data_IF_146684747944
#
_entry.id   IF_146684747944
#
_cell.length_a   1.000
_cell.length_b   1.000
_cell.length_c   1.000
_cell.angle_alpha   90.00
_cell.angle_beta   90.00
_cell.angle_gamma   90.00
#
_symmetry.space_group_name_H-M   'P 1'
#
loop_
_entity.id
_entity.type
_entity.pdbx_description
1 polymer ?
#
# COMPACT_ATOMS: atom_id res chain seq x y z
N UNK A 1 -11.91 -0.67 -6.12
CA UNK A 1 -11.13 -0.38 -7.49
C UNK A 1 -11.57 1.17 -7.99
N UNK A 2 -12.70 1.22 -8.11
CA UNK A 2 -13.36 2.58 -9.31
C UNK A 2 -13.04 4.24 -8.58
N UNK A 3 -12.91 4.57 -7.51
CA UNK A 3 -12.95 5.49 -6.93
C UNK A 3 -11.77 6.25 -7.09
N UNK A 4 -10.50 5.15 -6.34
CA UNK A 4 -9.40 5.78 -6.22
C UNK A 4 -8.93 5.82 -7.76
N UNK A 5 -9.44 4.91 -8.90
CA UNK A 5 -9.19 5.41 -10.07
C UNK A 5 -8.94 6.52 -10.36
N UNK A 6 -10.25 6.79 -10.66
CA UNK A 6 -11.15 8.23 -10.88
C UNK A 6 -10.36 9.17 -10.42
N UNK A 7 -9.88 9.13 -9.14
CA UNK A 7 -9.23 10.73 -8.39
C UNK A 7 -7.70 10.44 -9.16
N UNK A 8 -7.12 9.48 -9.12
CA UNK A 8 -5.73 9.45 -9.81
C UNK A 8 -5.58 10.12 -11.18
N UNK A 9 -7.18 9.32 -11.83
CA UNK A 9 -6.65 10.39 -13.58
C UNK A 9 -7.17 11.55 -13.24
N UNK A 10 -7.91 12.46 -12.49
CA UNK A 10 -8.28 13.52 -12.55
C UNK A 10 -6.87 14.20 -11.85
N UNK A 11 -6.38 13.54 -10.65
CA UNK A 11 -4.86 14.07 -10.57
C UNK A 11 -3.92 14.86 -11.49
N UNK A 12 -3.96 13.56 -12.18
CA UNK A 12 -3.05 13.32 -13.72
C UNK A 12 -3.57 14.99 -14.19
N UNK A 13 -4.74 14.75 -15.20
CA UNK A 13 -5.33 15.65 -15.67
C UNK A 13 -5.11 17.31 -15.30
N UNK A 14 -5.27 17.17 -13.94
CA UNK A 14 -5.63 18.71 -13.21
C UNK A 14 -4.02 19.00 -12.76
N UNK A 15 -3.42 18.17 -12.87
CA UNK A 15 -1.70 18.84 -12.04
C UNK A 15 -1.84 19.03 -10.80
N UNK A 16 -3.14 18.14 -9.84
CA UNK A 16 -3.07 18.22 -8.52
C UNK A 16 -1.63 17.98 -7.34
N UNK A 17 -1.61 18.40 -6.34
CA UNK A 17 -1.13 17.85 -5.04
C UNK A 17 -2.14 17.13 -4.30
N UNK A 18 -1.99 15.82 -4.24
CA UNK A 18 -2.67 14.81 -3.52
C UNK A 18 -2.38 14.38 -1.86
N UNK A 19 -2.65 14.99 -1.06
CA UNK A 19 -2.48 14.09 0.31
C UNK A 19 -3.29 13.28 0.79
N UNK A 20 -3.46 11.49 0.76
CA UNK A 20 -4.43 10.01 1.08
C UNK A 20 -3.91 9.95 2.82
N UNK A 21 -4.94 9.99 3.57
CA UNK A 21 -4.73 9.79 4.91
C UNK A 21 -5.75 8.54 4.68
N UNK A 22 -4.84 7.25 5.09
CA UNK A 22 -5.80 5.80 5.36
C UNK A 22 -5.15 4.71 6.24
N UNK A 23 -5.87 4.03 7.31
CA UNK A 23 -5.02 2.61 7.48
C UNK A 23 -4.98 1.11 6.78
N UNK A 24 -5.50 1.51 5.24
CA UNK A 24 -5.24 0.29 4.15
C UNK A 24 -3.88 0.69 4.02
N UNK A 25 -2.58 -0.04 3.73
CA UNK A 25 -1.88 0.08 2.94
C UNK A 25 -1.99 -0.66 1.72
N UNK A 26 -3.01 -1.22 1.67
CA UNK A 26 -2.98 -2.08 0.26
C UNK A 26 -3.88 -1.09 -0.81
N UNK A 27 -4.03 -0.10 -0.12
CA UNK A 27 -4.78 1.29 -1.01
C UNK A 27 -3.44 2.19 -1.00
N UNK A 28 -2.72 2.70 -0.21
CA UNK A 28 -1.67 3.35 -0.37
C UNK A 28 -0.95 3.06 -1.60
N UNK A 29 -0.17 1.25 -1.71
CA UNK A 29 0.56 0.94 -3.11
C UNK A 29 0.06 1.11 -3.99
N UNK A 30 -1.30 1.66 -4.64
CA UNK A 30 -1.83 1.80 -5.57
C UNK A 30 -2.09 3.40 -6.14
N UNK A 31 -1.97 4.08 -4.73
CA UNK A 31 -2.01 5.73 -5.24
C UNK A 31 -1.06 6.82 -4.84
N UNK A 32 -0.37 6.34 -3.95
CA UNK A 32 0.62 7.27 -3.43
C UNK A 32 2.05 7.11 -4.58
N UNK A 33 2.78 7.94 -4.57
CA UNK A 33 4.35 8.16 -5.09
C UNK A 33 4.90 7.87 -3.38
N UNK A 34 5.01 8.51 -2.97
CA UNK A 34 5.47 8.01 -1.48
C UNK A 34 4.77 8.29 -0.18
N UNK A 35 5.24 7.48 0.89
CA UNK A 35 4.09 7.35 1.75
C UNK A 35 4.87 7.53 3.32
N UNK A 36 4.24 8.22 4.05
CA UNK A 36 4.58 8.03 5.44
C UNK A 36 3.06 7.26 6.47
N UNK A 37 4.44 6.65 7.35
CA UNK A 37 3.78 5.69 8.22
C UNK A 37 3.74 6.19 9.67
N UNK A 38 2.51 6.66 10.01
CA UNK A 38 2.47 7.55 11.67
C UNK A 38 2.33 6.64 12.74
N UNK A 39 2.84 6.49 13.86
CA UNK A 39 2.48 6.12 15.21
C UNK A 39 2.09 6.79 16.13
N UNK A 40 1.34 6.89 16.97
CA UNK A 40 1.24 8.24 18.07
C UNK A 40 1.92 9.44 17.37
N UNK A 41 1.47 10.16 16.23
CA UNK A 41 1.49 11.85 16.49
C UNK A 41 2.63 11.77 15.81
N UNK A 42 3.63 10.90 15.43
CA UNK A 42 5.03 10.89 14.86
C UNK A 42 5.19 10.58 13.70
N UNK A 43 5.60 10.72 12.71
CA UNK A 43 6.36 10.07 11.45
C UNK A 43 7.45 8.91 11.74
N UNK A 44 6.90 7.31 11.63
CA UNK A 44 7.98 7.05 12.06
C UNK A 44 8.86 5.97 10.58
N UNK A 45 8.01 5.75 9.64
CA UNK A 45 8.85 5.48 8.34
C UNK A 45 8.17 6.27 7.26
N UNK A 46 9.13 6.75 6.36
CA UNK A 46 8.86 7.68 5.07
C UNK A 46 9.27 6.56 3.78
N UNK A 47 8.74 6.32 3.13
CA UNK A 47 9.40 5.13 1.78
C UNK A 47 8.36 5.62 0.53
N UNK A 48 8.95 4.79 -0.84
CA UNK A 48 7.77 4.60 -1.40
C UNK A 48 7.02 2.87 -0.99
N UNK A 49 5.71 3.18 -1.55
CA UNK A 49 5.43 2.38 -1.25
C UNK A 49 5.75 0.60 -1.36
N UNK A 50 6.10 0.08 -2.25
CA UNK A 50 6.67 -0.67 -2.46
C UNK A 50 7.30 -0.84 -1.49
N UNK A 51 8.36 -0.47 -0.85
CA UNK A 51 9.37 -0.41 0.27
C UNK A 51 9.03 -0.69 1.48
N UNK A 52 8.06 0.15 1.91
CA UNK A 52 6.98 -0.43 2.78
C UNK A 52 6.55 -1.60 3.11
N UNK A 53 5.69 -2.24 1.65
CA UNK A 53 4.96 -3.40 1.95
C UNK A 53 6.55 -4.45 1.53
N UNK A 54 7.05 -4.80 1.04
CA UNK A 54 8.07 -5.37 0.84
C UNK A 54 9.65 -5.47 1.90
N UNK A 55 9.92 -4.81 2.12
CA UNK A 55 11.03 -4.16 3.11
C UNK A 55 10.84 -3.29 4.26
N UNK A 56 9.52 -3.30 4.64
CA UNK A 56 9.47 -2.39 6.09
C UNK A 56 10.73 -2.87 7.18
N UNK A 57 11.09 -1.33 7.34
CA UNK A 57 12.06 -1.06 8.72
C UNK A 57 11.86 -1.25 9.88
N UNK A 58 10.61 -0.10 9.98
CA UNK A 58 10.29 -0.27 11.46
C UNK A 58 9.54 -1.10 11.82
N UNK A 59 9.62 -1.50 12.96
CA UNK A 59 8.45 -2.50 13.39
C UNK A 59 7.27 -2.20 13.94
N UNK A 60 6.89 -1.17 13.91
CA UNK A 60 5.14 -0.43 13.85
C UNK A 60 4.55 -0.74 12.43
N UNK A 61 5.62 -0.52 11.38
CA UNK A 61 5.47 -0.78 10.24
C UNK A 61 5.43 -2.29 10.03
N UNK A 62 6.24 -2.87 10.12
CA UNK A 62 5.57 -4.93 10.30
C UNK A 62 5.30 -5.37 11.03
N UNK A 63 4.60 -4.67 11.89
CA UNK A 63 3.23 -5.23 12.16
C UNK A 63 2.05 -4.95 11.37
N UNK A 64 1.77 -3.83 10.59
CA UNK A 64 0.95 -3.09 9.89
C UNK A 64 0.36 -4.08 8.54
N UNK A 65 2.29 -4.58 8.01
CA UNK A 65 1.86 -4.60 6.79
C UNK A 65 2.06 -5.87 6.95
N UNK A 66 2.02 -7.01 8.33
CA UNK A 66 1.63 -8.58 8.79
C UNK A 66 0.06 -8.61 8.80
N UNK A 67 -0.28 -7.19 9.16
CA UNK A 67 -2.21 -7.31 9.19
C UNK A 67 -2.70 -7.49 7.70
N UNK A 68 -1.82 -7.12 6.93
CA UNK A 68 -2.50 -7.12 5.45
C UNK A 68 -3.24 -8.91 5.06
N UNK A 69 -4.43 -9.76 4.37
CA UNK A 69 -4.60 -10.60 4.21
C UNK A 69 -3.51 -10.80 2.73
N UNK A 70 -2.36 -11.73 2.54
CA UNK A 70 -1.91 -12.15 1.59
C UNK A 70 -2.85 -13.05 1.08
N UNK A 71 -3.39 -12.50 -0.34
CA UNK A 71 -4.33 -13.44 -1.02
C UNK A 71 -3.06 -14.32 -2.21
N UNK A 72 -2.65 -15.82 -1.11
CA UNK A 72 -2.03 -16.71 -1.64
C UNK A 72 -2.87 -17.13 -2.92
N UNK A 73 -2.37 -17.51 -4.21
CA UNK A 73 -3.00 -17.71 -5.37
C UNK A 73 -3.15 -19.35 -5.09
N UNK A 74 -4.41 -19.80 -4.27
CA UNK A 74 -4.66 -20.96 -4.18
C UNK A 74 -5.17 -21.91 -5.41
N UNK A 75 -4.65 -21.84 -6.49
CA UNK A 75 -4.55 -22.58 -7.68
C UNK A 75 -3.72 -22.42 -8.78
N UNK A 76 -2.83 -22.60 -8.68
CA UNK A 76 -1.54 -23.51 -9.64
C UNK A 76 -0.09 -24.50 -8.95
N UNK A 77 -0.77 -24.89 -7.93
CA UNK A 77 0.09 -26.08 -7.48
C UNK A 77 -0.27 -27.73 -7.41
N UNK A 78 -1.93 -27.66 -7.58
CA UNK A 78 -2.74 -28.84 -7.33
C UNK A 78 -2.79 -29.47 -8.49
N UNK A 79 -2.16 -28.62 -10.03
CA UNK A 79 -2.90 -29.62 -10.91
C UNK A 79 -1.62 -30.11 -11.96
N UNK A 80 0.08 -29.74 -11.12
CA UNK A 80 1.32 -30.96 -11.62
C UNK A 80 1.89 -32.03 -10.70
N UNK A 81 0.35 -32.39 -10.18
CA UNK A 81 0.77 -33.62 -9.33
C UNK A 81 -0.22 -34.90 -9.74
N UNK A 82 -0.59 -35.28 -10.87
CA UNK A 82 -0.83 -35.92 -11.90
C UNK A 82 0.07 -36.69 -12.73
#
# INVERSE_FOLDING_TARGET
GAVLNLIRELQRELNLSMLFITHNLAAVRYIADRTAVMQRGRIVEIADPDILVNAPQHPYTQTLVNAIPRIENAGTDALMRS
#
